data_IF_469453680287
#
_entry.id   IF_469453680287
#
_cell.length_a   1.000
_cell.length_b   1.000
_cell.length_c   1.000
_cell.angle_alpha   90.00
_cell.angle_beta   90.00
_cell.angle_gamma   90.00
#
_symmetry.space_group_name_H-M   'P 1'
#
loop_
_entity.id
_entity.type
_entity.pdbx_description
1 polymer ?
#
# COMPACT_ATOMS: atom_id res chain seq x y z
N UNK A 1 28.92 -2.34 32.02
CA UNK A 1 29.44 -1.84 30.97
C UNK A 1 27.90 -2.07 30.17
N UNK A 2 26.71 -1.00 30.04
CA UNK A 2 25.46 -1.10 29.34
C UNK A 2 25.74 -0.51 27.67
N UNK A 3 25.44 -2.15 26.74
CA UNK A 3 25.19 -1.50 25.14
C UNK A 3 24.70 -0.13 25.24
N UNK A 4 24.97 0.32 24.10
CA UNK A 4 24.65 1.53 23.80
C UNK A 4 23.28 1.17 22.98
N UNK A 5 21.60 2.02 23.28
CA UNK A 5 20.50 1.52 22.40
C UNK A 5 20.27 2.07 21.18
N UNK A 6 21.27 2.15 20.30
CA UNK A 6 21.17 2.32 18.68
C UNK A 6 21.21 1.51 17.87
N UNK A 7 20.30 0.21 18.46
CA UNK A 7 20.39 -0.93 17.95
C UNK A 7 18.85 -0.77 16.97
N UNK A 8 18.02 -0.29 15.70
CA UNK A 8 17.26 -0.68 14.77
C UNK A 8 16.37 -1.27 15.45
N UNK A 9 15.28 -0.85 16.14
CA UNK A 9 13.78 -1.34 16.78
C UNK A 9 13.30 -1.90 15.53
N UNK A 10 13.39 -2.68 14.56
CA UNK A 10 13.05 -2.85 13.60
C UNK A 10 11.98 -4.02 14.67
N UNK A 11 11.09 -3.77 14.84
CA UNK A 11 9.63 -4.73 15.31
C UNK A 11 9.09 -5.11 14.08
N UNK A 12 9.85 -6.48 13.88
CA UNK A 12 9.23 -7.35 12.50
C UNK A 12 7.87 -7.82 12.17
N UNK A 13 6.91 -7.38 13.68
CA UNK A 13 5.57 -7.18 13.23
C UNK A 13 4.80 -5.87 12.87
N UNK A 14 5.46 -4.92 12.71
CA UNK A 14 4.72 -3.48 12.38
C UNK A 14 5.62 -3.69 10.78
N UNK A 15 7.01 -4.01 10.02
CA UNK A 15 7.34 -3.89 9.10
C UNK A 15 6.37 -5.29 7.74
N UNK A 16 5.94 -6.06 9.08
CA UNK A 16 5.52 -7.08 7.94
C UNK A 16 4.37 -6.72 7.22
N UNK A 17 2.94 -5.54 7.61
CA UNK A 17 2.10 -4.79 6.83
C UNK A 17 2.37 -4.39 5.68
N UNK A 18 3.37 -3.46 5.79
CA UNK A 18 4.01 -2.67 4.66
C UNK A 18 4.85 -3.87 3.49
N UNK A 19 5.53 -4.59 3.66
CA UNK A 19 5.62 -5.91 2.98
C UNK A 19 4.69 -6.86 2.49
N UNK A 20 3.42 -6.67 3.15
CA UNK A 20 2.36 -7.33 3.20
C UNK A 20 2.05 -6.95 1.45
N UNK A 21 1.22 -5.45 1.95
CA UNK A 21 0.74 -4.53 0.97
C UNK A 21 1.86 -4.96 -0.13
N UNK A 22 3.21 -4.37 0.10
CA UNK A 22 4.02 -3.31 -1.11
C UNK A 22 4.60 -4.92 -2.09
N UNK A 23 4.54 -6.27 -1.13
CA UNK A 23 4.56 -7.56 -1.98
C UNK A 23 3.90 -8.71 -2.57
N UNK A 24 2.67 -7.94 -2.13
CA UNK A 24 1.41 -8.37 -2.97
C UNK A 24 1.29 -7.74 -4.48
N UNK A 25 1.48 -6.41 -4.41
CA UNK A 25 1.50 -5.72 -5.05
C UNK A 25 2.51 -5.88 -6.00
N UNK A 26 3.58 -6.11 -5.77
CA UNK A 26 5.07 -6.67 -6.88
C UNK A 26 4.48 -7.72 -7.32
N UNK A 27 4.45 -8.76 -6.75
CA UNK A 27 3.48 -10.09 -7.22
C UNK A 27 2.60 -9.94 -8.41
N UNK A 28 1.87 -8.94 -8.75
CA UNK A 28 0.79 -8.60 -9.21
C UNK A 28 1.48 -7.97 -10.43
N UNK A 29 2.71 -6.65 -9.74
CA UNK A 29 2.84 -5.92 -11.70
C UNK A 29 3.82 -6.96 -11.92
N UNK A 30 5.00 -7.90 -11.65
CA UNK A 30 5.88 -8.60 -12.32
C UNK A 30 5.37 -10.14 -12.99
N UNK A 31 4.23 -10.66 -11.79
CA UNK A 31 3.92 -12.28 -12.14
C UNK A 31 2.56 -12.31 -13.07
N UNK A 32 1.73 -10.72 -13.07
CA UNK A 32 0.53 -10.73 -14.15
C UNK A 32 0.42 -9.58 -14.11
N UNK A 33 1.14 -8.68 -14.87
CA UNK A 33 1.23 -7.58 -15.75
C UNK A 33 0.40 -6.61 -16.18
N UNK A 34 -0.56 -7.88 -16.50
CA UNK A 34 -1.86 -7.44 -17.86
C UNK A 34 -3.35 -7.52 -17.25
N UNK A 35 -3.04 -8.11 -15.45
CA UNK A 35 -4.49 -8.11 -15.00
C UNK A 35 -4.99 -6.74 -14.73
N UNK A 36 -5.91 -6.35 -14.90
CA UNK A 36 -6.73 -4.98 -14.50
C UNK A 36 -6.47 -4.45 -13.34
N UNK A 37 -6.63 -5.61 -12.68
CA UNK A 37 -6.14 -4.66 -11.54
C UNK A 37 -4.81 -4.79 -10.86
N UNK A 38 -3.29 -4.73 -11.49
CA UNK A 38 -2.55 -4.68 -11.74
C UNK A 38 -2.29 -3.47 -12.40
N UNK A 39 -3.09 -2.39 -13.14
CA UNK A 39 -2.40 -1.44 -14.06
C UNK A 39 -2.89 -0.39 -13.17
N UNK A 40 -1.63 0.88 -13.59
CA UNK A 40 -0.91 2.15 -12.84
C UNK A 40 -2.18 2.51 -11.86
N UNK A 41 -3.46 3.24 -12.66
CA UNK A 41 -4.33 3.83 -11.96
C UNK A 41 -5.03 2.74 -10.48
N UNK A 42 -5.05 1.68 -10.53
CA UNK A 42 -5.21 0.94 -9.82
C UNK A 42 -4.76 0.51 -8.49
N UNK A 43 -3.68 0.90 -8.80
CA UNK A 43 -2.10 0.65 -7.67
C UNK A 43 -1.88 1.95 -7.15
N UNK A 44 -2.01 3.01 -7.95
CA UNK A 44 -1.63 4.42 -7.33
C UNK A 44 -2.88 4.45 -6.19
N UNK A 45 -4.18 4.83 -7.08
CA UNK A 45 -5.32 5.51 -6.83
C UNK A 45 -6.06 4.29 -4.89
N UNK A 46 -5.66 3.05 -5.47
CA UNK A 46 -6.30 1.86 -4.44
C UNK A 46 -5.39 2.01 -3.03
N UNK A 47 -4.07 2.47 -3.33
CA UNK A 47 -3.17 2.71 -1.83
C UNK A 47 -3.43 4.22 -1.84
N UNK A 48 -3.19 5.26 -2.07
CA UNK A 48 -3.72 6.31 -1.89
C UNK A 48 -5.30 6.19 -1.07
N UNK A 49 -6.02 5.90 -1.73
CA UNK A 49 -7.02 6.07 -1.02
C UNK A 49 -7.56 5.01 0.02
N UNK A 50 -7.05 3.62 0.28
CA UNK A 50 -6.49 2.92 1.59
C UNK A 50 -5.55 3.53 2.46
N UNK A 51 -5.02 4.55 2.38
CA UNK A 51 -4.14 4.89 3.19
C UNK A 51 -4.88 6.21 4.06
N UNK A 52 -5.77 6.98 3.46
CA UNK A 52 -6.19 8.13 3.60
C UNK A 52 -7.29 7.52 4.38
N UNK A 53 -8.41 6.11 4.31
CA UNK A 53 -9.27 5.58 5.23
C UNK A 53 -8.42 4.95 6.23
N UNK A 54 -7.53 4.55 6.32
CA UNK A 54 -6.82 4.43 7.43
C UNK A 54 -6.20 4.99 8.45
N UNK A 55 -5.78 6.05 7.36
CA UNK A 55 -5.40 7.13 8.75
C UNK A 55 -6.17 8.00 8.84
N UNK A 56 -7.25 8.25 8.96
CA UNK A 56 -8.82 9.08 9.02
C UNK A 56 -9.18 7.90 9.99
N UNK A 57 -9.30 6.31 9.64
CA UNK A 57 -10.12 5.42 10.68
C UNK A 57 -9.23 5.18 12.13
N UNK A 58 -7.91 5.60 11.79
CA UNK A 58 -6.84 5.52 12.95
C UNK A 58 -7.42 7.06 13.73
N UNK A 59 -7.46 8.24 12.94
CA UNK A 59 -7.39 9.18 14.21
C UNK A 59 -9.21 9.93 14.76
N UNK A 60 -10.01 8.87 14.42
CA UNK A 60 -11.06 9.08 14.55
C UNK A 60 -11.50 8.22 15.41
N UNK A 61 -11.08 6.79 15.53
CA UNK A 61 -11.17 5.63 16.38
C UNK A 61 -10.18 4.51 16.90
N UNK A 62 -8.53 5.80 16.81
CA UNK A 62 -7.50 4.46 17.14
C UNK A 62 -7.74 3.79 18.58
N UNK A 63 -8.89 4.67 19.39
CA UNK A 63 -8.90 4.22 20.70
C UNK A 63 -9.62 3.09 20.75
N UNK A 64 -10.59 2.61 19.67
CA UNK A 64 -10.82 0.88 19.09
C UNK A 64 -10.08 0.22 18.41
N UNK A 65 -8.86 -0.10 18.39
CA UNK A 65 -8.22 -0.88 17.52
C UNK A 65 -9.07 -1.42 16.02
N UNK A 66 -9.33 -2.76 16.74
CA UNK A 66 -10.11 -3.41 15.70
C UNK A 66 -11.18 -2.66 15.08
N UNK A 67 -11.80 -1.86 16.03
CA UNK A 67 -13.24 -1.40 15.08
C UNK A 67 -12.77 -0.22 13.95
N UNK A 68 -11.55 0.41 14.31
CA UNK A 68 -10.44 1.02 13.26
C UNK A 68 -10.27 0.25 12.28
N UNK A 69 -9.78 -0.90 12.46
CA UNK A 69 -9.33 -1.92 11.06
C UNK A 69 -10.17 -2.23 10.75
N UNK A 70 -11.17 -2.61 11.08
CA UNK A 70 -12.67 -2.99 10.34
C UNK A 70 -12.93 -1.61 9.69
N UNK A 71 -13.37 -0.68 9.71
CA UNK A 71 -14.14 0.52 9.36
C UNK A 71 -12.76 0.61 8.37
N UNK A 72 -11.89 1.24 8.46
CA UNK A 72 -10.69 1.27 7.08
C UNK A 72 -10.43 0.43 5.92
N UNK A 73 -10.69 -1.15 6.39
CA UNK A 73 -10.85 -1.76 5.36
C UNK A 73 -12.09 -1.66 4.87
N UNK A 74 -12.87 -2.04 4.96
CA UNK A 74 -14.76 -1.66 4.51
C UNK A 74 -14.58 -0.33 3.69
N UNK A 75 -14.07 1.19 4.38
CA UNK A 75 -14.31 1.69 3.62
C UNK A 75 -13.53 2.45 2.32
N UNK A 76 -11.77 1.31 2.59
CA UNK A 76 -11.18 1.61 1.41
C UNK A 76 -11.71 0.42 0.34
N UNK A 77 -12.26 -0.64 0.67
CA UNK A 77 -12.82 -1.49 -0.45
C UNK A 77 -14.03 -0.97 -1.20
N UNK A 78 -15.18 -0.49 0.00
CA UNK A 78 -15.73 0.81 -1.13
C UNK A 78 -15.72 1.85 -1.62
N UNK A 79 -14.70 2.60 -1.45
CA UNK A 79 -14.37 4.35 -2.14
C UNK A 79 -13.32 3.02 -3.56
N UNK A 80 -12.75 2.44 -3.20
CA UNK A 80 -11.99 2.03 -4.58
C UNK A 80 -13.09 0.75 -5.25
N UNK A 81 -13.98 0.79 -5.05
CA UNK A 81 -15.16 -0.09 -5.99
C UNK A 81 -15.86 1.61 -6.31
N UNK A 82 -15.99 2.41 -5.93
CA UNK A 82 -16.49 3.96 -6.29
C UNK A 82 -16.13 4.33 -7.38
N UNK A 83 -14.55 4.15 -6.86
CA UNK A 83 -14.00 5.05 -7.90
C UNK A 83 -12.81 4.09 -9.08
N UNK A 84 -13.67 2.83 -9.41
CA UNK A 84 -13.37 2.15 -10.27
C UNK A 84 -11.72 1.49 -10.53
N UNK A 85 -10.99 1.26 -8.89
CA UNK A 85 -9.64 1.66 -8.95
C UNK A 85 -9.24 0.08 -7.73
N UNK A 86 -9.78 -1.11 -7.76
CA UNK A 86 -9.66 -1.59 -6.98
C UNK A 86 -8.05 -2.32 -7.27
N UNK A 87 -7.99 -2.37 -6.19
CA UNK A 87 -6.37 -2.80 -6.12
C UNK A 87 -6.21 -3.68 -4.80
N UNK A 88 -6.42 -5.00 -4.59
CA UNK A 88 -6.79 -5.89 -3.49
C UNK A 88 -5.62 -5.39 -2.59
N UNK A 89 -3.93 -5.64 -2.81
CA UNK A 89 -2.45 -5.27 -1.81
C UNK A 89 -3.40 -3.97 -0.69
N UNK A 90 -4.04 -3.37 -1.89
CA UNK A 90 -4.19 -1.89 -1.14
C UNK A 90 -4.89 -1.71 0.17
N UNK A 91 -5.80 -3.06 0.70
CA UNK A 91 -6.07 -3.73 1.48
C UNK A 91 -5.14 -3.27 3.15
N UNK A 92 -3.66 -3.68 2.81
CA UNK A 92 -3.42 -3.95 3.68
C UNK A 92 -2.70 -2.77 4.09
N UNK A 93 -2.33 -1.82 3.15
CA UNK A 93 -2.21 -0.31 3.15
C UNK A 93 -2.80 0.18 4.66
N UNK A 94 -4.63 -0.04 4.28
CA UNK A 94 -5.90 0.63 5.23
C UNK A 94 -4.96 -0.04 6.29
N UNK A 95 -4.76 -1.20 6.74
CA UNK A 95 -4.74 -2.29 8.08
C UNK A 95 -3.40 -1.11 8.31
N UNK A 96 -2.54 -1.41 7.61
CA UNK A 96 -1.48 -0.94 8.25
C UNK A 96 -1.08 1.02 9.01
N UNK A 97 -1.67 1.34 8.20
CA UNK A 97 -2.33 2.81 9.15
C UNK A 97 -2.20 3.06 10.03
N UNK A 98 -3.54 1.72 10.41
CA UNK A 98 -4.02 1.66 11.93
C UNK A 98 -2.89 1.19 12.93
N UNK A 99 -2.30 -0.11 12.57
CA UNK A 99 -1.64 -1.40 13.35
C UNK A 99 -0.24 -0.90 13.19
N UNK A 100 0.38 0.54 12.66
CA UNK A 100 1.77 0.45 12.00
C UNK A 100 2.53 0.95 13.22
N UNK A 101 2.25 1.17 14.15
CA UNK A 101 2.37 1.49 15.98
C UNK A 101 2.98 2.93 15.52
N UNK A 102 3.57 3.61 16.67
CA UNK A 102 3.85 4.91 16.68
C UNK A 102 4.58 5.88 15.54
N UNK A 103 5.30 4.66 14.90
CA UNK A 103 6.27 5.59 14.05
C UNK A 103 5.52 5.79 12.47
N UNK A 104 4.12 4.53 12.55
CA UNK A 104 3.48 4.98 11.18
C UNK A 104 2.16 6.15 11.55
N UNK A 105 1.52 5.75 12.41
CA UNK A 105 0.54 6.60 12.82
C UNK A 105 0.61 8.08 13.52
N UNK A 106 2.30 7.97 14.16
CA UNK A 106 2.58 9.52 14.10
C UNK A 106 2.88 10.06 12.89
N UNK A 107 3.45 9.37 11.66
CA UNK A 107 3.09 10.19 10.33
C UNK A 107 1.23 10.83 10.05
N UNK A 108 0.77 10.66 10.47
CA UNK A 108 -0.55 10.95 10.21
C UNK A 108 -0.73 10.98 8.47
N UNK A 109 -1.20 12.18 8.00
CA UNK A 109 -1.17 12.25 6.65
C UNK A 109 -0.15 11.89 5.81
N UNK A 110 0.79 12.63 6.44
CA UNK A 110 2.43 12.18 5.56
C UNK A 110 2.44 11.40 5.34
N UNK A 111 1.76 9.65 6.16
CA UNK A 111 2.00 8.24 5.50
C UNK A 111 1.64 8.31 4.18
N UNK A 112 0.85 8.73 3.84
CA UNK A 112 -0.10 8.82 2.33
C UNK A 112 0.94 9.14 1.32
N UNK A 113 1.79 10.38 1.57
CA UNK A 113 2.60 11.06 0.85
C UNK A 113 4.13 10.22 1.02
N UNK A 114 4.19 9.74 1.85
CA UNK A 114 5.40 8.97 2.72
C UNK A 114 5.27 8.10 3.80
N UNK A 115 5.07 7.03 3.45
CA UNK A 115 5.99 5.98 2.06
C UNK A 115 4.54 5.97 1.04
N UNK A 116 3.70 5.94 1.11
CA UNK A 116 3.12 5.04 0.20
C UNK A 116 2.87 5.79 -1.23
N UNK A 117 2.19 7.05 -1.67
CA UNK A 117 2.79 7.42 -2.83
C UNK A 117 3.96 7.58 -3.43
N UNK A 118 4.57 7.59 -2.60
CA UNK A 118 6.31 7.57 -3.22
C UNK A 118 6.28 5.86 -3.83
N UNK A 119 6.64 5.37 -3.09
CA UNK A 119 6.68 4.00 -3.15
C UNK A 119 5.81 3.22 -4.54
N UNK A 120 4.44 3.75 -4.65
CA UNK A 120 3.65 3.33 -5.68
C UNK A 120 4.30 3.56 -7.12
N UNK A 121 4.95 5.07 -6.67
CA UNK A 121 5.39 5.59 -7.71
C UNK A 121 6.23 4.59 -8.27
N UNK A 122 7.38 4.26 -7.73
CA UNK A 122 8.74 3.61 -7.96
C UNK A 122 8.64 2.72 -8.46
N UNK A 123 7.37 1.69 -7.64
CA UNK A 123 7.20 0.34 -8.53
C UNK A 123 6.51 0.41 -9.51
N UNK A 124 5.68 1.14 -9.74
CA UNK A 124 4.91 1.50 -11.36
C UNK A 124 6.11 1.82 -12.64
N UNK A 125 6.66 2.81 -11.99
CA UNK A 125 8.25 3.10 -12.92
C UNK A 125 8.99 1.90 -12.90
N UNK A 126 9.14 0.80 -12.03
CA UNK A 126 10.24 0.05 -12.08
C UNK A 126 9.27 -1.24 -12.83
N UNK A 127 7.77 -1.18 -12.76
CA UNK A 127 7.17 -2.43 -13.72
C UNK A 127 7.35 -2.02 -15.09
N UNK A 128 6.95 -0.20 -15.48
CA UNK A 128 6.86 0.31 -16.72
C UNK A 128 8.44 -0.73 -17.02
N UNK A 129 9.59 -0.25 -16.46
CA UNK A 129 11.22 -0.49 -17.22
C UNK A 129 11.21 -1.91 -17.38
N UNK A 130 10.96 -2.63 -16.31
CA UNK A 130 10.96 -4.26 -16.41
C UNK A 130 10.11 -4.68 -17.34
N UNK A 131 9.19 -4.86 -16.91
CA UNK A 131 8.20 -5.79 -18.21
C UNK A 131 7.95 -5.20 -19.99
N UNK A 132 8.77 -3.86 -20.07
CA UNK A 132 9.05 -3.66 -21.03
C UNK A 132 10.55 -3.76 -21.93
N UNK A 133 11.32 -4.42 -21.08
CA UNK A 133 12.47 -4.33 -21.44
C UNK A 133 12.79 -5.82 -21.50
N UNK A 134 12.34 -6.45 -21.08
CA UNK A 134 11.95 -8.30 -21.92
C UNK A 134 10.75 -8.47 -22.51
N UNK A 135 11.03 -8.07 -23.97
CA UNK A 135 9.40 -7.86 -25.27
C UNK A 135 9.53 -9.27 -25.44
N UNK A 136 8.78 -10.14 -24.10
CA UNK A 136 7.90 -11.25 -24.80
C UNK A 136 6.63 -10.73 -24.93
N UNK A 137 5.90 -11.03 -25.55
CA UNK A 137 4.66 -10.69 -26.01
C UNK A 137 3.46 -10.79 -24.63
N UNK A 138 3.77 -11.63 -23.61
CA UNK A 138 3.21 -11.66 -22.43
C UNK A 138 3.25 -10.54 -21.64
N UNK A 139 4.65 -9.85 -21.35
CA UNK A 139 5.01 -8.93 -20.39
C UNK A 139 4.42 -7.04 -20.73
N UNK A 140 3.79 -6.76 -21.89
CA UNK A 140 3.57 -5.25 -22.27
C UNK A 140 2.96 -5.14 -21.27
N UNK A 141 3.10 -3.81 -20.30
CA UNK A 141 3.03 -2.96 -19.67
C UNK A 141 3.11 -1.27 -19.29
N UNK A 142 2.08 -0.61 -19.17
CA UNK A 142 0.69 -1.21 -18.77
C UNK A 142 -0.04 -0.95 -19.78
N UNK A 143 -1.18 -2.12 -19.93
CA UNK A 143 -2.39 -2.20 -20.86
C UNK A 143 -3.56 -0.62 -20.99
N UNK A 144 -3.83 -0.39 -20.14
CA UNK A 144 -3.92 1.11 -20.02
C UNK A 144 -3.65 2.03 -19.04
N UNK A 145 -3.86 3.32 -18.90
CA UNK A 145 -3.35 4.23 -17.49
C UNK A 145 -4.61 4.27 -16.53
N UNK A 146 -5.81 4.29 -17.31
CA UNK A 146 -6.88 4.99 -16.52
C UNK A 146 -8.16 3.83 -16.89
#
# INVERSE_FOLDING_TARGET
MSMPHYVWQWSWATDLFLVASFGSTIVLLFGAPRAEFAQPRNVLAGHIVSALCGVTAFKVLGQYEVVAVAVALATSILLMQVIHAVHPPAGATAVFAVIGGPAITGLGYLFVLLPIAVGMVILVALAVVINNTFSTASHHYPVHWW
#
